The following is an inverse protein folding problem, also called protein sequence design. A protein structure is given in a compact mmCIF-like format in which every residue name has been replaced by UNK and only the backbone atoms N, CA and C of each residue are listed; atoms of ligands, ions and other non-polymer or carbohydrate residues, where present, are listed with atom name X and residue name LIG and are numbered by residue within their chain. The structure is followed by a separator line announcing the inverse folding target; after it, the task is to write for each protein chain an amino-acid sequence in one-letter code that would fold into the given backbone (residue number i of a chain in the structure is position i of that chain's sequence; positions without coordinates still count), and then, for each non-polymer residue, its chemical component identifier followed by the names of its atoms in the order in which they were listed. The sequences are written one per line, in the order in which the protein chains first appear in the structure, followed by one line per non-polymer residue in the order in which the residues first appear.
data_IF_230682404415
#
_entry.id   IF_230682404415
#
_cell.length_a   1.000
_cell.length_b   1.000
_cell.length_c   1.000
_cell.angle_alpha   90.00
_cell.angle_beta   90.00
_cell.angle_gamma   90.00
#
_symmetry.space_group_name_H-M   'P 1'
#
loop_
_entity.id
_entity.type
_entity.pdbx_description
1 polymer ?
#
# COMPACT_ATOMS: atom_id res chain seq x y z
N UNK A 1 -34.52 -12.09 -57.86
CA UNK A 1 -33.57 -11.08 -57.88
C UNK A 1 -32.82 -12.06 -56.25
N UNK A 2 -31.20 -11.95 -57.03
CA UNK A 2 -30.67 -13.25 -56.10
C UNK A 2 -30.20 -12.46 -54.85
N UNK A 3 -30.03 -12.65 -53.81
CA UNK A 3 -29.54 -11.75 -52.77
C UNK A 3 -27.66 -11.45 -52.31
N UNK A 4 -26.81 -10.98 -52.80
CA UNK A 4 -25.53 -10.95 -52.40
C UNK A 4 -24.96 -11.10 -50.47
N UNK A 5 -24.70 -12.06 -50.60
CA UNK A 5 -24.21 -12.04 -49.54
C UNK A 5 -23.07 -11.31 -49.07
N UNK A 6 -23.06 -10.74 -48.18
CA UNK A 6 -21.92 -9.79 -48.17
C UNK A 6 -20.80 -10.62 -47.03
N UNK A 7 -19.65 -11.15 -47.45
CA UNK A 7 -18.87 -11.50 -46.52
C UNK A 7 -17.91 -10.57 -45.94
N UNK A 8 -17.89 -10.84 -44.34
CA UNK A 8 -17.39 -9.82 -42.69
C UNK A 8 -15.88 -10.01 -43.50
N UNK A 9 -14.90 -9.02 -43.18
CA UNK A 9 -13.86 -9.10 -43.14
C UNK A 9 -13.00 -9.86 -42.05
N UNK A 10 -12.04 -10.55 -42.24
CA UNK A 10 -11.90 -11.43 -41.46
C UNK A 10 -10.71 -10.19 -40.60
N UNK A 11 -10.80 -10.42 -39.23
CA UNK A 11 -9.49 -9.57 -38.36
C UNK A 11 -8.33 -9.98 -37.72
N UNK A 12 -8.15 -11.07 -38.45
CA UNK A 12 -6.70 -11.94 -37.91
C UNK A 12 -5.70 -12.19 -39.20
N UNK A 13 -4.64 -11.94 -39.01
CA UNK A 13 -3.98 -12.39 -40.13
C UNK A 13 -3.82 -14.11 -39.98
N UNK A 14 -4.02 -14.78 -41.38
CA UNK A 14 -3.51 -15.85 -41.08
C UNK A 14 -2.43 -16.78 -40.45
N UNK A 15 -2.26 -17.61 -39.97
CA UNK A 15 -0.79 -18.25 -39.63
C UNK A 15 -0.35 -19.03 -40.54
N UNK A 16 1.11 -18.56 -40.63
CA UNK A 16 2.25 -18.77 -41.49
C UNK A 16 2.30 -20.52 -41.59
N UNK A 17 1.77 -21.12 -42.51
CA UNK A 17 1.48 -22.55 -42.45
C UNK A 17 2.91 -23.22 -42.73
N UNK A 18 3.60 -24.20 -42.42
CA UNK A 18 4.93 -24.53 -42.59
C UNK A 18 5.14 -25.31 -43.65
N UNK A 19 5.73 -25.45 -44.84
CA UNK A 19 5.80 -25.80 -46.39
C UNK A 19 5.80 -27.43 -45.90
N UNK A 20 5.17 -28.03 -46.45
CA UNK A 20 4.64 -29.49 -46.89
C UNK A 20 6.39 -29.65 -48.09
N UNK A 21 7.12 -29.77 -47.13
CA UNK A 21 8.23 -31.06 -48.13
C UNK A 21 7.36 -32.38 -48.20
N UNK A 22 7.83 -32.72 -49.31
CA UNK A 22 7.63 -34.32 -49.49
C UNK A 22 8.68 -34.93 -48.34
N UNK A 23 8.37 -35.93 -47.47
CA UNK A 23 9.08 -37.40 -47.16
C UNK A 23 9.46 -38.09 -47.82
N UNK A 24 11.05 -38.14 -48.32
CA UNK A 24 11.25 -39.27 -48.74
C UNK A 24 12.60 -39.95 -47.58
N UNK A 25 12.58 -41.09 -47.39
CA UNK A 25 13.70 -41.74 -46.29
C UNK A 25 14.62 -42.46 -47.36
N UNK A 26 15.76 -42.24 -46.80
CA UNK A 26 16.98 -43.26 -47.55
C UNK A 26 18.42 -42.03 -47.52
N UNK A 27 19.43 -42.43 -46.73
CA UNK A 27 21.17 -42.60 -47.21
C UNK A 27 21.79 -41.54 -47.67
N UNK A 28 22.70 -41.38 -46.99
CA UNK A 28 24.40 -41.08 -47.18
C UNK A 28 24.89 -39.63 -47.43
N UNK A 29 26.13 -39.63 -46.90
CA UNK A 29 27.31 -38.89 -47.70
C UNK A 29 27.45 -37.47 -47.60
N UNK A 30 28.02 -36.56 -47.22
CA UNK A 30 28.43 -34.81 -46.87
C UNK A 30 29.62 -34.83 -48.89
N UNK A 31 29.74 -33.89 -48.85
CA UNK A 31 30.50 -33.09 -48.29
C UNK A 31 30.48 -31.31 -48.21
N UNK A 32 31.44 -30.76 -47.15
CA UNK A 32 31.92 -29.23 -47.05
C UNK A 32 32.44 -28.68 -48.29
N UNK A 33 32.17 -27.33 -48.72
CA UNK A 33 33.02 -26.63 -47.56
C UNK A 33 32.78 -25.20 -47.53
N UNK A 34 33.15 -24.83 -46.59
CA UNK A 34 33.15 -22.94 -46.31
C UNK A 34 32.73 -21.73 -45.67
N UNK A 35 32.49 -21.66 -44.51
CA UNK A 35 32.36 -20.07 -44.60
C UNK A 35 32.09 -19.37 -43.02
N UNK A 36 32.87 -19.23 -42.35
CA UNK A 36 32.30 -18.17 -41.09
C UNK A 36 32.52 -18.43 -39.84
N UNK A 37 33.40 -18.95 -38.88
CA UNK A 37 33.35 -19.13 -37.16
C UNK A 37 32.64 -18.28 -36.50
N UNK A 38 31.48 -18.71 -35.87
CA UNK A 38 31.48 -17.68 -34.38
C UNK A 38 31.26 -18.80 -33.19
N UNK A 39 32.28 -18.86 -32.41
CA UNK A 39 32.51 -19.30 -31.55
C UNK A 39 31.00 -19.31 -30.43
N UNK A 40 30.03 -20.97 -30.42
CA UNK A 40 29.84 -20.65 -29.07
C UNK A 40 29.70 -22.36 -28.53
N UNK A 41 30.52 -22.68 -27.44
CA UNK A 41 30.86 -23.77 -27.05
C UNK A 41 29.63 -24.47 -26.82
N UNK A 42 30.14 -25.51 -27.12
CA UNK A 42 29.24 -26.96 -26.63
C UNK A 42 29.26 -27.58 -25.54
N UNK A 43 28.82 -27.11 -24.83
CA UNK A 43 28.37 -27.64 -22.95
C UNK A 43 27.23 -28.44 -24.01
N UNK A 44 28.13 -29.82 -23.91
CA UNK A 44 27.06 -30.87 -24.15
C UNK A 44 25.97 -31.47 -23.36
N UNK A 45 24.94 -31.28 -23.70
CA UNK A 45 23.44 -31.91 -23.38
C UNK A 45 23.85 -33.62 -23.40
N UNK A 46 24.29 -33.51 -22.18
CA UNK A 46 24.11 -34.97 -21.62
C UNK A 46 22.58 -35.41 -21.21
N UNK A 47 22.18 -36.48 -22.22
CA UNK A 47 21.01 -37.27 -22.35
C UNK A 47 21.04 -37.83 -20.72
N UNK A 48 20.30 -37.39 -19.53
CA UNK A 48 20.55 -37.99 -18.41
C UNK A 48 19.58 -39.85 -18.62
N UNK A 49 20.89 -40.60 -18.44
CA UNK A 49 19.97 -42.15 -18.95
C UNK A 49 20.38 -42.71 -17.61
N UNK A 50 18.82 -43.03 -17.10
CA UNK A 50 18.55 -43.53 -15.96
C UNK A 50 19.02 -42.90 -14.64
N UNK A 51 18.07 -42.40 -13.80
CA UNK A 51 18.27 -42.21 -12.14
C UNK A 51 19.28 -41.73 -11.71
N UNK A 52 19.14 -40.50 -11.75
CA UNK A 52 20.38 -39.42 -10.99
C UNK A 52 20.47 -39.58 -9.49
N UNK A 53 19.62 -40.36 -9.06
CA UNK A 53 19.01 -40.27 -7.47
C UNK A 53 19.27 -41.31 -6.41
N UNK A 54 20.15 -42.11 -7.78
CA UNK A 54 19.51 -43.74 -7.18
C UNK A 54 20.37 -43.84 -5.91
N UNK A 55 21.59 -43.50 -5.80
CA UNK A 55 22.05 -43.52 -4.83
C UNK A 55 22.47 -42.82 -3.75
N UNK A 56 21.35 -42.08 -3.63
CA UNK A 56 21.02 -40.59 -2.78
C UNK A 56 20.03 -41.06 -1.29
N UNK A 57 20.56 -41.56 -0.39
CA UNK A 57 20.13 -42.00 1.08
C UNK A 57 19.62 -40.59 1.60
N UNK A 58 18.52 -40.04 1.70
CA UNK A 58 17.58 -39.39 1.95
C UNK A 58 17.02 -39.66 3.29
N UNK A 59 17.53 -39.28 4.81
CA UNK A 59 17.13 -39.38 5.55
C UNK A 59 15.63 -38.99 6.04
N UNK A 60 14.50 -39.63 6.75
CA UNK A 60 13.32 -39.04 7.15
C UNK A 60 13.59 -37.40 7.81
N UNK A 61 14.22 -37.78 8.37
CA UNK A 61 14.48 -36.43 9.68
C UNK A 61 15.09 -35.44 9.23
N UNK A 62 15.95 -35.33 8.20
CA UNK A 62 16.52 -34.47 7.33
C UNK A 62 15.01 -33.48 6.71
N UNK A 63 14.89 -34.18 6.14
CA UNK A 63 13.39 -33.39 5.11
C UNK A 63 12.15 -32.29 6.10
N UNK A 64 12.20 -32.32 7.46
CA UNK A 64 11.94 -31.48 8.11
C UNK A 64 12.87 -30.35 8.51
N UNK A 65 12.52 -29.87 7.74
CA UNK A 65 13.17 -28.01 7.78
C UNK A 65 12.41 -27.49 8.49
N UNK A 66 12.46 -26.79 9.79
CA UNK A 66 12.04 -25.91 10.02
C UNK A 66 12.49 -24.77 9.16
N UNK A 67 11.59 -24.12 8.80
CA UNK A 67 12.14 -22.51 8.20
C UNK A 67 11.47 -21.75 9.19
N UNK A 68 12.70 -21.08 10.11
CA UNK A 68 12.26 -20.27 11.09
C UNK A 68 11.32 -18.78 10.26
N UNK A 69 9.83 -18.71 10.89
CA UNK A 69 9.57 -18.06 9.93
C UNK A 69 9.50 -16.86 10.03
N UNK A 70 10.57 -16.28 8.73
CA UNK A 70 10.85 -14.98 9.28
C UNK A 70 9.81 -13.92 9.68
N UNK A 71 9.94 -12.80 10.17
CA UNK A 71 8.39 -11.89 10.48
C UNK A 71 7.90 -11.40 9.52
N UNK A 72 8.51 -11.35 8.42
CA UNK A 72 7.91 -10.29 7.16
C UNK A 72 6.86 -11.15 6.14
N UNK A 73 6.94 -13.01 6.47
CA UNK A 73 6.43 -13.92 5.63
C UNK A 73 5.17 -14.17 6.57
N UNK A 74 4.74 -13.51 7.69
CA UNK A 74 3.62 -13.47 8.98
C UNK A 74 2.31 -12.84 7.99
N UNK A 75 2.76 -11.51 6.81
CA UNK A 75 1.43 -10.76 6.58
C UNK A 75 0.95 -11.48 5.48
N UNK A 76 1.80 -12.31 4.39
CA UNK A 76 1.86 -13.28 3.75
C UNK A 76 0.59 -14.63 4.33
N UNK A 77 0.96 -14.98 5.14
CA UNK A 77 0.30 -16.24 5.93
C UNK A 77 -1.21 -16.14 6.36
N UNK A 78 -1.52 -14.95 7.03
CA UNK A 78 -2.46 -13.99 8.18
C UNK A 78 -3.71 -14.14 6.56
N UNK A 79 -3.69 -13.85 5.21
CA UNK A 79 -4.63 -13.78 4.21
C UNK A 79 -4.75 -15.11 3.96
N UNK A 80 -4.08 -16.02 4.21
CA UNK A 80 -4.48 -17.53 3.78
C UNK A 80 -4.70 -18.46 4.87
N UNK A 81 -5.04 -17.73 6.32
CA UNK A 81 -5.98 -18.02 7.45
C UNK A 81 -7.31 -17.93 6.87
N UNK A 82 -8.23 -18.31 6.29
CA UNK A 82 -9.39 -18.14 6.37
C UNK A 82 -9.08 -20.02 5.96
N UNK A 83 -9.16 -20.64 6.91
CA UNK A 83 -9.05 -21.61 6.99
C UNK A 83 -10.07 -22.82 5.92
N UNK A 84 -9.65 -23.85 5.45
CA UNK A 84 -10.38 -24.41 4.71
C UNK A 84 -11.83 -24.25 4.83
N UNK A 85 -12.09 -23.58 5.27
CA UNK A 85 -14.15 -23.81 5.41
C UNK A 85 -14.06 -24.27 3.46
N UNK A 86 -14.45 -25.61 3.97
CA UNK A 86 -15.02 -26.15 2.77
C UNK A 86 -16.60 -25.36 2.26
N UNK A 87 -16.82 -24.10 1.72
CA UNK A 87 -17.45 -23.33 1.55
C UNK A 87 -17.87 -23.87 0.05
N UNK A 88 -19.64 -24.05 0.23
CA UNK A 88 -20.38 -24.42 -0.96
C UNK A 88 -20.09 -24.09 -2.23
N UNK A 89 -20.36 -24.95 -3.12
CA UNK A 89 -19.75 -24.85 -4.73
C UNK A 89 -20.37 -23.23 -4.67
N UNK A 90 -21.45 -23.04 -4.61
CA UNK A 90 -22.20 -21.50 -5.50
C UNK A 90 -21.53 -20.63 -3.98
N UNK A 91 -21.15 -20.69 -3.05
CA UNK A 91 -20.43 -19.33 -2.47
C UNK A 91 -19.16 -19.44 -3.21
N UNK A 92 -18.28 -20.44 -3.42
CA UNK A 92 -17.55 -20.49 -4.06
C UNK A 92 -17.31 -19.42 -5.27
N UNK A 93 -18.26 -19.83 -6.20
CA UNK A 93 -18.55 -18.99 -7.19
C UNK A 93 -18.80 -17.73 -6.96
N UNK A 94 -19.85 -17.58 -6.02
CA UNK A 94 -20.33 -15.93 -5.56
C UNK A 94 -18.89 -15.51 -5.70
N UNK A 95 -18.05 -15.69 -4.69
CA UNK A 95 -16.67 -15.23 -4.13
C UNK A 95 -15.77 -14.78 -5.45
N UNK A 96 -15.31 -16.17 -6.48
CA UNK A 96 -14.95 -15.39 -7.52
C UNK A 96 -15.57 -14.38 -8.70
N UNK A 97 -16.89 -14.20 -8.38
CA UNK A 97 -17.21 -13.45 -9.82
C UNK A 97 -17.55 -12.06 -8.41
N UNK A 98 -17.44 -11.86 -7.20
CA UNK A 98 -17.27 -10.78 -6.65
C UNK A 98 -15.65 -10.28 -6.84
N UNK A 99 -14.73 -10.93 -6.73
CA UNK A 99 -13.12 -10.58 -6.71
C UNK A 99 -12.67 -10.31 -8.03
N UNK A 100 -13.64 -11.03 -9.09
CA UNK A 100 -13.55 -10.46 -10.54
C UNK A 100 -14.09 -9.34 -10.53
N UNK A 101 -15.23 -8.86 -10.07
CA UNK A 101 -15.91 -7.41 -10.04
C UNK A 101 -14.93 -6.66 -9.76
N UNK A 102 -14.68 -6.70 -8.28
CA UNK A 102 -13.61 -5.74 -7.56
C UNK A 102 -12.01 -5.80 -8.59
N UNK A 103 -11.62 -6.85 -8.67
CA UNK A 103 -10.81 -6.71 -10.00
C UNK A 103 -10.75 -5.35 -11.26
N UNK A 104 -11.92 -5.66 -11.59
CA UNK A 104 -12.48 -4.79 -12.91
C UNK A 104 -12.75 -3.14 -12.54
N UNK A 105 -13.42 -3.18 -11.10
CA UNK A 105 -13.69 -1.52 -10.47
C UNK A 105 -12.03 -1.47 -10.04
N UNK A 106 -11.22 -1.80 -9.54
CA UNK A 106 -10.03 -1.38 -8.87
C UNK A 106 -9.26 -0.74 -10.50
N UNK A 107 -9.35 -1.67 -11.24
CA UNK A 107 -8.27 -1.36 -12.53
C UNK A 107 -9.32 -0.29 -13.50
N UNK A 108 -10.56 -0.05 -13.16
CA UNK A 108 -11.44 1.64 -13.76
C UNK A 108 -10.59 2.41 -13.02
N UNK A 109 -10.96 2.60 -11.32
CA UNK A 109 -10.06 3.48 -10.48
C UNK A 109 -8.77 3.96 -11.07
N UNK A 110 -8.03 2.67 -10.76
CA UNK A 110 -6.98 3.21 -11.21
C UNK A 110 -6.46 3.96 -12.73
N UNK A 111 -7.17 3.58 -13.52
CA UNK A 111 -7.21 4.34 -14.96
C UNK A 111 -7.62 5.94 -15.11
N UNK A 112 -9.02 6.05 -13.79
CA UNK A 112 -9.38 7.03 -13.85
C UNK A 112 -8.07 8.38 -13.11
N UNK A 113 -7.33 7.42 -12.16
CA UNK A 113 -6.79 8.18 -11.60
C UNK A 113 -5.31 8.66 -12.18
N UNK A 114 -5.06 8.04 -13.15
CA UNK A 114 -4.01 8.31 -14.16
C UNK A 114 -4.36 8.95 -14.88
N UNK A 115 -5.58 9.49 -15.46
CA UNK A 115 -6.26 10.30 -16.20
C UNK A 115 -6.18 11.60 -15.51
N UNK A 116 -6.69 11.44 -14.37
CA UNK A 116 -6.47 12.55 -13.49
C UNK A 116 -5.42 13.47 -13.19
N UNK A 117 -4.39 12.65 -12.66
CA UNK A 117 -3.20 12.90 -12.68
C UNK A 117 -2.38 13.26 -13.76
N UNK A 118 -2.47 12.99 -14.84
CA UNK A 118 -2.07 13.30 -16.24
C UNK A 118 -2.52 14.79 -16.79
N UNK A 119 -4.06 15.22 -16.35
CA UNK A 119 -4.72 16.47 -16.77
C UNK A 119 -3.82 17.32 -15.75
N UNK A 120 -4.05 16.79 -14.14
CA UNK A 120 -3.33 18.12 -13.46
C UNK A 120 -1.92 18.31 -13.59
N UNK A 121 -1.18 17.44 -14.15
CA UNK A 121 0.38 17.59 -14.69
C UNK A 121 0.93 18.32 -15.75
N UNK A 122 -0.23 18.27 -16.77
CA UNK A 122 -0.16 19.09 -17.80
C UNK A 122 -0.96 20.69 -17.55
N UNK A 123 -1.90 20.75 -16.60
CA UNK A 123 -2.08 21.91 -16.32
C UNK A 123 -0.95 22.96 -14.98
N UNK A 124 -0.05 23.81 -15.82
CA UNK A 124 0.80 24.69 -14.81
C UNK A 124 0.36 25.40 -13.93
N UNK A 125 -0.31 24.56 -13.09
CA UNK A 125 -0.64 25.05 -11.72
C UNK A 125 0.60 24.99 -10.80
N UNK A 126 0.80 26.33 -10.38
CA UNK A 126 2.27 26.36 -9.01
C UNK A 126 1.47 25.70 -7.78
N UNK A 127 1.36 23.91 -7.74
CA UNK A 127 0.84 23.67 -6.10
C UNK A 127 0.04 22.57 -6.15
N UNK A 128 -0.26 21.43 -7.00
CA UNK A 128 -0.95 20.92 -6.67
C UNK A 128 -1.38 20.20 -5.24
N UNK A 129 -2.24 20.31 -4.57
CA UNK A 129 -2.67 20.15 -3.13
C UNK A 129 -2.96 18.57 -3.29
N UNK A 130 -3.73 17.91 -4.59
CA UNK A 130 -3.71 16.77 -4.52
C UNK A 130 -2.97 15.33 -3.81
N UNK A 131 -1.63 15.99 -3.87
CA UNK A 131 -0.54 14.79 -3.24
C UNK A 131 -1.02 14.37 -1.32
N UNK A 132 -1.58 15.78 -1.51
CA UNK A 132 -1.21 16.14 0.19
C UNK A 132 -2.47 15.47 0.25
N UNK A 133 -3.38 15.60 -0.40
CA UNK A 133 -4.71 14.96 -0.12
C UNK A 133 -4.44 12.92 -0.07
N UNK A 134 -3.74 12.61 -0.92
CA UNK A 134 -3.56 11.06 -1.18
C UNK A 134 -2.63 10.66 0.24
N UNK A 135 -1.68 11.24 0.39
CA UNK A 135 -1.40 11.17 1.72
C UNK A 135 -1.86 11.32 3.37
N UNK A 136 -2.99 11.90 3.18
CA UNK A 136 -4.19 11.37 4.35
C UNK A 136 -4.83 9.93 4.48
N UNK A 137 -4.36 9.48 5.51
CA UNK A 137 -4.81 8.21 5.87
C UNK A 137 -6.91 8.17 5.60
N UNK A 138 -7.25 7.16 4.87
CA UNK A 138 -9.04 6.97 5.09
C UNK A 138 -9.14 6.90 5.91
N UNK A 139 -10.56 7.38 6.42
CA UNK A 139 -11.03 6.93 7.53
C UNK A 139 -11.47 5.45 8.12
N UNK A 140 -11.62 4.87 7.28
CA UNK A 140 -11.72 3.13 7.68
C UNK A 140 -10.55 2.92 8.33
N UNK A 141 -9.20 3.23 7.76
CA UNK A 141 -8.04 2.99 7.96
C UNK A 141 -7.61 3.43 9.71
N UNK A 142 -7.96 4.91 9.83
CA UNK A 142 -8.04 5.41 11.34
C UNK A 142 -9.21 4.72 11.83
N UNK A 143 -10.33 3.90 11.73
CA UNK A 143 -11.29 3.42 12.42
C UNK A 143 -9.99 1.95 12.74
N UNK A 144 -9.77 1.36 11.63
CA UNK A 144 -8.98 0.32 11.83
C UNK A 144 -7.87 0.47 12.68
N UNK A 145 -6.98 1.51 12.46
CA UNK A 145 -5.42 1.58 13.51
C UNK A 145 -6.43 1.87 15.05
N UNK A 146 -7.36 2.64 15.32
CA UNK A 146 -7.81 3.02 16.12
C UNK A 146 -8.39 1.87 17.48
N UNK A 147 -8.44 0.87 16.80
CA UNK A 147 -8.78 -0.73 17.29
C UNK A 147 -7.81 -1.24 17.84
N UNK A 148 -6.21 -1.11 18.11
CA UNK A 148 -4.95 -1.11 18.44
C UNK A 148 -4.30 -0.58 18.99
N UNK A 149 -4.98 0.65 19.52
CA UNK A 149 -4.81 1.81 20.24
C UNK A 149 -5.21 2.12 20.91
N UNK A 150 -5.33 0.97 22.49
CA UNK A 150 -6.09 1.47 23.84
C UNK A 150 -5.21 2.63 24.25
N UNK A 151 -5.59 3.71 24.20
CA UNK A 151 -5.01 4.82 24.69
C UNK A 151 -6.49 4.70 25.93
N UNK A 152 -5.97 4.89 27.26
CA UNK A 152 -7.26 4.95 28.56
C UNK A 152 -7.56 6.53 27.76
N UNK A 153 -8.57 6.48 27.88
CA UNK A 153 -9.80 7.95 27.30
C UNK A 153 -9.90 8.11 28.97
N UNK A 154 -8.64 9.24 29.09
CA UNK A 154 -9.10 10.22 30.26
C UNK A 154 -10.08 11.34 29.44
N UNK A 155 -10.95 11.19 30.34
CA UNK A 155 -11.63 12.52 30.04
C UNK A 155 -11.07 13.60 30.04
N UNK A 156 -9.95 14.43 29.18
CA UNK A 156 -9.51 15.42 29.17
C UNK A 156 -10.83 16.54 28.43
N UNK A 157 -11.71 16.74 29.96
CA UNK A 157 -12.68 17.89 29.53
C UNK A 157 -11.75 19.52 29.14
N UNK A 158 -11.61 18.96 27.76
CA UNK A 158 -11.00 20.35 27.05
C UNK A 158 -11.70 21.61 28.27
N UNK A 159 -10.54 22.31 28.71
CA UNK A 159 -10.51 23.52 29.57
C UNK A 159 -11.42 23.98 28.85
N UNK A 160 -12.59 24.91 28.98
CA UNK A 160 -13.09 25.55 28.00
C UNK A 160 -12.46 26.79 27.47
N UNK A 161 -11.90 26.31 26.12
CA UNK A 161 -10.63 26.77 25.12
C UNK A 161 -12.39 28.41 24.82
N UNK A 162 -12.36 29.26 25.38
CA UNK A 162 -13.35 30.23 25.36
C UNK A 162 -13.69 30.42 23.62
N UNK A 163 -14.78 29.43 23.40
CA UNK A 163 -15.11 29.23 21.72
C UNK A 163 -15.25 30.49 21.12
N UNK A 164 -14.05 31.00 20.53
CA UNK A 164 -13.72 32.02 20.23
C UNK A 164 -14.65 32.22 18.79
N UNK A 165 -14.58 31.17 18.36
CA UNK A 165 -15.29 31.26 16.55
C UNK A 165 -16.63 31.40 17.14
N UNK A 166 -17.32 31.13 18.57
CA UNK A 166 -18.74 31.77 18.16
C UNK A 166 -19.07 32.90 19.39
N UNK A 167 -18.25 33.91 19.13
CA UNK A 167 -18.18 34.74 20.20
C UNK A 167 -18.04 36.01 19.04
N UNK A 168 -18.94 36.86 19.39
CA UNK A 168 -19.07 38.58 18.83
C UNK A 168 -18.05 39.08 18.26
N UNK A 169 -17.59 39.85 17.71
CA UNK A 169 -16.17 40.55 17.68
C UNK A 169 -16.07 41.72 18.50
N UNK A 170 -16.34 42.08 19.07
CA UNK A 170 -16.01 43.08 20.40
C UNK A 170 -15.60 42.37 21.59
N UNK A 171 -16.70 41.14 21.84
CA UNK A 171 -16.22 40.01 22.79
C UNK A 171 -14.65 39.62 22.77
N UNK A 172 -14.62 39.25 21.80
CA UNK A 172 -13.48 38.48 21.04
C UNK A 172 -12.23 39.87 21.50
N UNK A 173 -12.08 41.25 21.41
CA UNK A 173 -11.05 42.35 21.43
C UNK A 173 -11.40 42.46 22.50
N UNK A 174 -12.56 41.71 23.83
CA UNK A 174 -12.41 41.76 24.93
C UNK A 174 -11.59 40.80 25.77
N UNK A 175 -11.43 39.99 25.08
CA UNK A 175 -10.71 38.98 25.58
C UNK A 175 -9.52 38.97 25.63
N UNK A 176 -8.54 39.73 24.14
CA UNK A 176 -7.42 39.54 23.99
C UNK A 176 -6.86 40.96 24.38
N UNK A 177 -7.85 41.89 25.60
CA UNK A 177 -7.28 42.89 26.05
C UNK A 177 -7.30 42.92 27.33
N UNK A 178 -8.24 41.69 27.74
CA UNK A 178 -7.93 41.18 29.37
C UNK A 178 -6.16 39.97 29.38
N UNK A 179 -5.72 39.37 28.10
CA UNK A 179 -4.77 38.37 27.73
C UNK A 179 -3.89 39.76 28.08
N UNK A 180 -3.77 40.71 27.13
CA UNK A 180 -2.67 41.69 26.65
C UNK A 180 -2.27 42.23 28.13
N UNK A 181 -3.36 42.30 28.97
CA UNK A 181 -3.19 43.44 30.37
C UNK A 181 -2.89 42.05 31.78
N UNK A 182 -3.32 40.90 31.21
CA UNK A 182 -2.58 39.92 32.08
C UNK A 182 -0.86 39.58 32.07
N UNK A 183 -0.47 39.55 30.85
CA UNK A 183 0.45 39.69 29.75
C UNK A 183 1.54 40.86 30.80
N UNK A 184 0.99 41.79 30.23
CA UNK A 184 1.80 42.98 30.99
C UNK A 184 1.94 42.72 32.39
N UNK A 185 0.71 42.44 33.41
CA UNK A 185 1.14 42.40 34.73
C UNK A 185 2.40 41.44 35.17
N UNK A 186 2.59 40.28 34.19
CA UNK A 186 3.48 39.30 34.40
C UNK A 186 4.82 39.81 34.24
N UNK A 187 4.89 40.64 32.86
CA UNK A 187 6.41 41.53 32.62
C UNK A 187 6.45 42.18 33.76
N UNK A 188 5.58 43.11 34.34
CA UNK A 188 5.88 44.23 34.98
C UNK A 188 6.28 43.83 36.39
N UNK A 189 6.14 42.04 37.08
CA UNK A 189 6.36 41.42 38.15
C UNK A 189 7.39 41.31 38.47
N UNK A 190 8.43 42.42 39.06
CA UNK A 190 9.97 42.05 39.90
C UNK A 190 10.44 41.34 39.72
N UNK A 191 9.61 39.93 40.15
CA UNK A 191 10.16 38.73 40.53
C UNK A 191 10.31 38.21 38.99
N UNK A 192 9.23 38.55 37.92
CA UNK A 192 9.55 38.14 36.92
C UNK A 192 10.90 38.54 35.98
N UNK A 193 11.06 39.87 36.07
CA UNK A 193 12.32 40.21 35.44
C UNK A 193 13.65 39.98 36.14
N UNK A 194 13.69 39.30 37.26
CA UNK A 194 14.92 38.85 38.14
C UNK A 194 15.12 38.02 37.43
N UNK A 195 14.05 36.60 37.76
CA UNK A 195 14.42 35.38 37.50
C UNK A 195 13.00 34.78 36.57
N UNK A 196 13.00 34.99 34.71
CA UNK A 196 11.88 34.77 34.23
C UNK A 196 11.71 33.17 34.78
N UNK A 197 12.51 32.00 34.32
CA UNK A 197 12.81 31.02 33.98
C UNK A 197 12.29 30.10 35.10
N UNK A 198 12.53 30.36 36.39
CA UNK A 198 12.26 30.13 37.41
C UNK A 198 10.64 29.90 38.07
N UNK A 199 10.09 31.13 37.54
CA UNK A 199 8.98 31.37 37.97
C UNK A 199 8.19 30.75 36.73
N UNK A 200 8.28 30.92 35.33
CA UNK A 200 7.47 29.49 34.46
C UNK A 200 7.61 28.10 35.36
N UNK A 201 9.07 27.91 35.65
CA UNK A 201 9.33 26.39 35.96
C UNK A 201 8.35 26.26 37.32
N UNK A 202 8.19 27.24 38.50
CA UNK A 202 7.00 26.72 39.93
C UNK A 202 5.67 27.24 38.87
N UNK A 203 5.43 28.30 38.15
CA UNK A 203 3.98 27.75 37.36
C UNK A 203 3.47 26.18 37.01
N UNK A 204 4.78 26.07 36.13
CA UNK A 204 4.66 24.45 35.12
C UNK A 204 3.98 23.13 35.99
N UNK A 205 5.19 23.46 37.37
CA UNK A 205 4.91 22.07 38.47
C UNK A 205 4.16 22.24 39.41
N UNK A 206 3.36 23.40 39.26
CA UNK A 206 1.91 23.89 40.38
C UNK A 206 0.78 23.04 39.44
N UNK A 207 0.81 23.39 38.08
CA UNK A 207 0.30 22.98 37.28
C UNK A 207 -0.09 21.49 37.03
N UNK A 208 1.52 20.56 37.01
CA UNK A 208 1.67 19.82 37.04
C UNK A 208 0.70 18.52 38.06
N UNK A 209 1.27 19.23 39.40
CA UNK A 209 0.74 18.69 40.65
C UNK A 209 -0.76 18.72 40.57
N UNK A 210 -1.58 19.50 39.91
CA UNK A 210 -2.95 19.90 40.34
C UNK A 210 -3.70 18.97 39.07
N UNK A 211 -2.85 18.05 38.24
CA UNK A 211 -3.38 17.65 37.64
C UNK A 211 -3.17 16.35 37.68
N UNK A 212 -2.06 15.72 38.50
CA UNK A 212 -1.98 14.55 39.01
C UNK A 212 -2.77 13.86 40.58
N UNK A 213 -2.86 15.13 41.09
CA UNK A 213 -3.98 14.99 42.06
C UNK A 213 -5.68 15.40 42.10
N UNK A 214 -5.96 15.24 40.61
CA UNK A 214 -7.26 15.46 40.12
C UNK A 214 -8.36 16.08 40.36
N UNK A 215 -8.19 16.95 41.27
CA UNK A 215 -8.33 18.57 42.09
C UNK A 215 -9.32 18.57 40.99
N UNK A 216 -10.38 19.28 40.49
CA UNK A 216 -10.78 20.47 39.77
C UNK A 216 -11.12 21.87 40.37
N UNK A 217 -10.28 22.35 39.86
CA UNK A 217 -10.77 24.15 39.90
C UNK A 217 -12.58 23.82 40.39
#
# INVERSE_FOLDING_TARGET
MVGKAARRPRLHRAAPRPAKGPWTPGEDEAPLPTGAQAARAAAGQVFMTSNVFAGVKIDPKSLVKTLDIDVRSISSAIKGEDEKVLLPKKEKMKLRKERWLQKIENIKLAKQQQKAEAKRKATPVVGDLHPLMDALPELSDMVAASKFCRHPKTPAKKMLLTNFCQMKSTQKRQVLMQEVAQFHKTISDPLFKASPLTVLGEHLSKRLQLEREGKPF
#
